data_IF_468054327417
#
_entry.id   IF_468054327417
#
_cell.length_a   1.000
_cell.length_b   1.000
_cell.length_c   1.000
_cell.angle_alpha   90.00
_cell.angle_beta   90.00
_cell.angle_gamma   90.00
#
_symmetry.space_group_name_H-M   'P 1'
#
loop_
_entity.id
_entity.type
_entity.pdbx_description
1 polymer ?
#
# COMPACT_ATOMS: atom_id res chain seq x y z
N UNK A 1 20.54 6.43 -7.07
CA UNK A 1 20.53 7.59 -6.12
C UNK A 1 20.25 6.62 -4.90
N UNK A 2 21.38 6.50 -3.70
CA UNK A 2 21.38 6.15 -1.91
C UNK A 2 20.04 6.77 -1.68
N UNK A 3 18.80 6.45 -1.34
CA UNK A 3 17.66 7.08 -0.66
C UNK A 3 18.21 6.94 1.22
N UNK A 4 18.60 8.47 1.68
CA UNK A 4 18.75 8.59 3.05
C UNK A 4 18.09 7.58 3.84
N UNK A 5 18.23 7.00 4.71
CA UNK A 5 17.85 5.48 5.83
C UNK A 5 18.59 6.37 7.36
N UNK A 6 17.46 5.79 8.06
CA UNK A 6 17.38 5.85 9.52
C UNK A 6 17.16 4.53 9.75
N UNK A 7 17.96 4.46 10.89
CA UNK A 7 17.79 2.66 11.38
C UNK A 7 16.84 2.89 12.86
N UNK A 8 16.04 2.06 13.26
CA UNK A 8 14.74 1.72 13.93
C UNK A 8 15.65 0.46 14.47
N UNK A 9 14.96 0.77 15.82
CA UNK A 9 15.30 -0.13 16.64
C UNK A 9 13.71 -1.14 17.21
N UNK A 10 13.98 -2.41 16.66
CA UNK A 10 13.20 -3.05 16.21
C UNK A 10 13.19 -4.14 15.69
N UNK A 11 12.88 -5.50 16.02
CA UNK A 11 13.53 -6.95 15.98
C UNK A 11 13.40 -7.27 14.14
N UNK A 12 12.18 -7.04 13.42
CA UNK A 12 12.49 -7.03 12.11
C UNK A 12 13.16 -6.21 11.10
N UNK A 13 12.61 -4.81 11.21
CA UNK A 13 12.89 -3.47 10.19
C UNK A 13 14.21 -2.76 11.12
N UNK A 14 14.86 -3.08 10.40
CA UNK A 14 16.56 -2.57 10.98
C UNK A 14 17.11 -0.77 10.43
N UNK A 15 15.76 -0.71 9.15
CA UNK A 15 15.93 0.71 8.90
C UNK A 15 14.69 1.19 8.01
N UNK A 16 14.80 2.64 7.74
CA UNK A 16 13.70 3.19 7.31
C UNK A 16 14.00 4.66 6.03
N UNK A 17 13.20 3.92 4.73
CA UNK A 17 13.81 5.49 3.93
C UNK A 17 13.58 6.73 4.87
N UNK A 18 14.27 8.03 4.97
CA UNK A 18 13.90 9.08 6.02
C UNK A 18 12.88 9.86 4.70
N UNK A 19 12.75 9.76 3.47
CA UNK A 19 12.15 10.34 2.70
C UNK A 19 9.82 10.00 2.86
N UNK A 20 10.05 8.73 3.63
CA UNK A 20 8.66 8.85 4.38
C UNK A 20 7.91 9.53 5.37
N UNK A 21 8.91 10.14 5.91
CA UNK A 21 8.62 11.75 6.63
C UNK A 21 8.17 12.18 5.97
N UNK A 22 8.58 12.63 5.03
CA UNK A 22 9.24 14.47 4.05
C UNK A 22 7.95 14.00 2.80
N UNK A 23 7.96 13.40 1.87
CA UNK A 23 7.07 13.11 1.01
C UNK A 23 5.66 12.84 1.50
N UNK A 24 4.12 12.94 0.09
CA UNK A 24 2.90 13.93 0.79
C UNK A 24 2.36 12.49 -0.28
N UNK A 25 1.29 12.26 0.08
CA UNK A 25 0.12 11.55 -0.62
C UNK A 25 -1.12 12.56 -0.71
N UNK A 26 -1.81 12.33 -1.66
CA UNK A 26 -3.56 12.80 -1.68
C UNK A 26 -3.66 12.12 -0.60
N UNK A 27 -4.50 12.67 0.49
CA UNK A 27 -5.12 12.55 1.54
C UNK A 27 -6.19 11.24 1.11
N UNK A 28 -7.08 10.55 0.23
CA UNK A 28 -8.06 10.04 -0.28
C UNK A 28 -8.04 9.60 -1.92
N UNK A 29 -8.48 8.64 -2.28
CA UNK A 29 -8.59 8.44 -3.93
C UNK A 29 -10.16 9.18 -3.91
N UNK A 30 -10.98 8.95 -3.12
CA UNK A 30 -12.36 9.52 -3.43
C UNK A 30 -12.61 10.93 -3.77
N UNK A 31 -11.78 11.92 -3.36
CA UNK A 31 -11.70 13.00 -3.65
C UNK A 31 -10.80 13.76 -4.85
N UNK A 32 -9.69 12.72 -4.84
CA UNK A 32 -8.55 12.76 -5.81
C UNK A 32 -9.03 12.39 -7.11
N UNK A 33 -8.85 12.60 -8.70
CA UNK A 33 -9.09 11.96 -9.25
C UNK A 33 -7.62 11.60 -10.11
N UNK A 34 -6.93 10.77 -9.69
CA UNK A 34 -5.63 10.35 -9.77
C UNK A 34 -5.34 9.61 -11.50
N UNK A 35 -3.77 10.24 -12.35
CA UNK A 35 -3.44 9.86 -13.07
C UNK A 35 -1.99 9.28 -13.24
N UNK A 36 -1.86 9.13 -14.38
CA UNK A 36 -0.23 8.33 -14.18
C UNK A 36 0.34 10.13 -14.61
N UNK A 37 1.18 10.08 -14.18
CA UNK A 37 2.16 11.93 -14.27
C UNK A 37 2.36 11.80 -16.01
N UNK A 38 3.27 10.82 -16.14
CA UNK A 38 3.98 10.69 -18.07
C UNK A 38 2.95 10.42 -18.92
N UNK A 39 1.51 10.00 -19.04
CA UNK A 39 0.80 10.01 -19.95
C UNK A 39 -0.55 10.68 -19.84
N UNK A 40 -0.82 11.31 -18.27
CA UNK A 40 -2.00 11.79 -17.65
C UNK A 40 -3.27 10.76 -18.46
N UNK A 41 -3.26 9.73 -18.42
CA UNK A 41 -4.22 8.59 -18.03
C UNK A 41 -4.53 8.52 -16.69
N UNK A 42 -5.84 8.67 -16.92
CA UNK A 42 -6.81 8.73 -15.39
C UNK A 42 -6.88 7.21 -15.08
N UNK A 43 -6.04 6.97 -14.02
CA UNK A 43 -6.19 5.58 -12.84
C UNK A 43 -6.33 5.77 -11.56
N UNK A 44 -8.24 5.85 -11.58
CA UNK A 44 -9.10 5.90 -10.21
C UNK A 44 -8.09 4.60 -9.28
N UNK A 45 -7.91 4.90 -8.39
CA UNK A 45 -7.37 4.06 -7.33
C UNK A 45 -6.07 3.14 -7.93
N UNK A 46 -5.09 4.25 -8.32
CA UNK A 46 -3.73 4.05 -8.82
C UNK A 46 -2.92 2.62 -8.41
N UNK A 47 -3.11 2.54 -6.81
CA UNK A 47 -2.61 1.95 -6.03
C UNK A 47 -2.76 -0.05 -6.35
N UNK A 48 -3.98 -0.28 -7.16
CA UNK A 48 -4.11 -1.66 -8.11
C UNK A 48 -4.20 -1.53 -9.36
N UNK A 49 -3.17 -0.82 -9.61
CA UNK A 49 -2.67 -1.09 -11.31
C UNK A 49 -2.11 -2.39 -11.97
N UNK A 50 -1.15 -2.73 -10.73
CA UNK A 50 0.02 -4.05 -11.02
C UNK A 50 -0.40 -5.28 -10.47
N UNK A 51 -1.70 -5.31 -10.00
CA UNK A 51 -2.10 -6.43 -9.24
C UNK A 51 -0.64 -6.16 -7.58
N UNK A 52 -0.83 -7.75 -6.59
CA UNK A 52 0.21 -7.24 -5.83
C UNK A 52 -0.08 -8.81 -5.35
N UNK A 53 0.96 -8.97 -4.28
CA UNK A 53 1.88 -10.12 -3.46
C UNK A 53 0.91 -10.30 -2.73
N UNK A 54 0.27 -11.37 -2.41
CA UNK A 54 -0.08 -12.03 -1.52
C UNK A 54 0.24 -13.40 -0.56
N UNK A 55 0.11 -13.26 0.52
CA UNK A 55 0.25 -14.04 2.05
C UNK A 55 -0.99 -15.33 1.34
N UNK A 56 -0.27 -16.49 1.32
CA UNK A 56 -1.01 -17.66 1.29
C UNK A 56 -2.32 -17.73 2.36
N UNK A 57 -2.38 -17.65 3.78
CA UNK A 57 -3.11 -17.31 4.39
C UNK A 57 -4.48 -15.76 4.03
N UNK A 58 -3.88 -14.80 3.61
CA UNK A 58 -4.70 -13.85 3.07
C UNK A 58 -5.30 -14.35 1.07
N UNK A 59 -4.67 -14.98 0.74
CA UNK A 59 -5.07 -15.74 -0.32
C UNK A 59 -6.52 -16.63 -0.03
N UNK A 60 -6.04 -17.64 1.37
CA UNK A 60 -7.23 -18.34 1.35
C UNK A 60 -8.73 -17.22 2.08
N UNK A 61 -8.41 -16.80 3.15
CA UNK A 61 -9.51 -15.80 3.31
C UNK A 61 -10.19 -15.33 2.39
N UNK A 62 -9.21 -14.42 1.18
CA UNK A 62 -9.88 -13.77 0.22
C UNK A 62 -10.93 -14.84 -0.85
N UNK A 63 -10.53 -16.29 -0.80
CA UNK A 63 -11.65 -17.47 -1.61
C UNK A 63 -12.51 -17.86 -0.51
N UNK A 64 -12.31 -17.89 0.67
CA UNK A 64 -13.56 -18.00 1.65
C UNK A 64 -14.62 -17.31 1.37
N UNK A 65 -14.52 -15.78 1.04
CA UNK A 65 -15.37 -14.90 1.06
C UNK A 65 -15.66 -14.49 -0.42
N UNK A 66 -15.54 -15.46 -1.45
CA UNK A 66 -15.33 -15.62 -2.93
C UNK A 66 -17.11 -15.30 -3.40
N UNK A 67 -17.58 -15.38 -2.77
CA UNK A 67 -19.15 -15.02 -3.31
C UNK A 67 -19.15 -13.47 -3.56
N UNK A 68 -19.20 -12.75 -2.16
CA UNK A 68 -19.35 -11.57 -2.02
C UNK A 68 -18.70 -10.88 -2.64
N UNK A 69 -17.08 -10.89 -2.25
CA UNK A 69 -15.74 -10.61 -3.53
C UNK A 69 -16.44 -10.61 -4.99
N UNK A 70 -16.57 -11.62 -5.52
CA UNK A 70 -17.57 -11.80 -7.16
C UNK A 70 -18.53 -11.14 -7.09
N UNK A 71 -19.64 -10.83 -6.56
CA UNK A 71 -20.69 -9.87 -6.67
C UNK A 71 -20.09 -8.75 -7.16
N UNK A 72 -18.88 -7.88 -6.69
CA UNK A 72 -18.44 -6.49 -6.87
C UNK A 72 -17.55 -6.23 -8.20
N UNK A 73 -17.10 -7.41 -8.59
CA UNK A 73 -16.20 -7.50 -9.96
C UNK A 73 -17.18 -7.28 -10.85
N UNK A 74 -16.29 -6.98 -11.91
CA UNK A 74 -16.29 -6.43 -13.52
C UNK A 74 -17.13 -8.23 -14.10
N UNK A 75 -18.36 -7.72 -14.90
CA UNK A 75 -18.79 -9.07 -15.42
C UNK A 75 -17.46 -9.45 -16.29
N UNK A 76 -16.26 -9.29 -16.72
CA UNK A 76 -15.85 -10.21 -17.76
C UNK A 76 -14.48 -10.82 -16.82
N UNK A 77 -14.72 -10.20 -15.60
CA UNK A 77 -13.69 -11.35 -14.56
C UNK A 77 -14.07 -12.01 -13.35
N UNK A 78 -15.38 -11.97 -13.36
CA UNK A 78 -16.57 -12.72 -12.51
C UNK A 78 -16.23 -13.89 -12.45
N UNK A 79 -15.72 -14.78 -13.21
CA UNK A 79 -15.38 -15.85 -13.39
C UNK A 79 -13.97 -16.14 -13.44
N UNK A 80 -13.23 -15.65 -14.00
CA UNK A 80 -11.73 -15.33 -13.42
C UNK A 80 -11.14 -15.97 -12.73
N UNK A 81 -9.87 -16.13 -12.96
CA UNK A 81 -8.58 -16.69 -11.90
C UNK A 81 -8.24 -15.91 -11.33
N UNK A 82 -8.20 -15.85 -10.09
CA UNK A 82 -7.77 -14.61 -9.34
C UNK A 82 -6.43 -14.06 -8.85
N UNK A 83 -5.70 -15.13 -8.79
CA UNK A 83 -4.33 -15.91 -8.66
C UNK A 83 -2.98 -16.41 -9.68
N UNK A 84 -2.46 -16.00 -9.45
CA UNK A 84 -1.07 -17.01 -10.37
C UNK A 84 -1.39 -18.82 -9.73
N UNK A 85 -1.22 -19.65 -10.52
CA UNK A 85 -0.90 -20.74 -9.77
C UNK A 85 0.50 -20.96 -9.08
N UNK A 86 1.65 -20.37 -9.78
CA UNK A 86 2.88 -20.80 -9.23
C UNK A 86 3.03 -19.66 -7.92
N UNK A 87 3.53 -19.94 -7.05
CA UNK A 87 3.16 -19.65 -5.69
C UNK A 87 4.98 -19.76 -5.30
N UNK A 88 4.97 -18.47 -5.20
CA UNK A 88 6.69 -17.78 -5.47
C UNK A 88 7.29 -17.84 -3.70
N UNK A 89 8.54 -18.11 -3.67
CA UNK A 89 8.99 -18.31 -2.22
C UNK A 89 9.28 -16.79 -1.76
N UNK A 90 8.69 -15.75 -0.90
CA UNK A 90 9.19 -14.95 -0.18
C UNK A 90 9.02 -14.72 1.15
N UNK A 91 10.15 -14.97 1.91
CA UNK A 91 10.28 -14.78 3.42
C UNK A 91 10.00 -13.57 3.90
N UNK A 92 9.88 -12.78 3.69
CA UNK A 92 9.31 -11.28 3.95
C UNK A 92 7.81 -11.70 4.43
N UNK A 93 6.44 -12.49 3.51
CA UNK A 93 5.68 -12.77 4.25
C UNK A 93 5.35 -13.71 5.23
N UNK A 94 4.39 -13.71 6.00
CA UNK A 94 4.32 -14.31 7.04
C UNK A 94 4.44 -16.08 6.74
N UNK A 95 3.53 -16.70 6.06
CA UNK A 95 4.04 -18.14 5.22
C UNK A 95 5.13 -18.17 4.54
N UNK A 96 5.69 -17.27 4.42
CA UNK A 96 7.29 -17.04 3.50
C UNK A 96 6.99 -17.64 2.03
N UNK A 97 5.88 -17.48 1.89
CA UNK A 97 5.91 -17.63 0.13
C UNK A 97 4.75 -16.70 -0.36
N UNK A 98 4.12 -16.54 -1.46
CA UNK A 98 2.99 -15.68 -1.94
C UNK A 98 2.73 -16.42 -3.06
N UNK A 99 1.16 -15.60 -3.48
CA UNK A 99 0.56 -15.86 -4.48
C UNK A 99 0.65 -14.49 -5.43
N UNK A 100 0.40 -14.47 -6.70
CA UNK A 100 0.53 -13.02 -7.31
C UNK A 100 -0.81 -12.76 -7.62
N UNK A 101 -1.79 -11.80 -7.75
CA UNK A 101 -3.06 -11.35 -8.40
C UNK A 101 -2.77 -11.36 -9.59
N UNK A 102 -3.93 -11.64 -10.58
CA UNK A 102 -3.69 -11.95 -11.70
C UNK A 102 -4.01 -10.11 -12.29
N UNK A 103 -3.78 -9.92 -13.58
CA UNK A 103 -4.00 -8.67 -13.50
C UNK A 103 -4.65 -8.38 -15.01
N UNK A 104 -5.90 -7.76 -14.94
CA UNK A 104 -7.09 -7.65 -16.30
C UNK A 104 -7.24 -6.30 -16.67
N UNK A 105 -6.82 -5.93 -18.38
CA UNK A 105 -7.35 -4.81 -18.56
C UNK A 105 -6.64 -3.51 -18.36
N UNK A 106 -5.02 -3.52 -17.48
CA UNK A 106 -4.26 -2.82 -16.99
C UNK A 106 -4.45 -2.51 -15.78
N UNK A 107 -5.27 -3.62 -14.56
CA UNK A 107 -5.39 -3.03 -13.12
C UNK A 107 -5.55 -4.34 -12.28
N UNK A 108 -5.30 -4.70 -11.62
CA UNK A 108 -5.83 -5.96 -10.39
C UNK A 108 -6.79 -6.70 -10.66
N UNK A 109 -7.58 -8.14 -10.52
CA UNK A 109 -8.21 -8.42 -11.10
C UNK A 109 -9.58 -7.94 -9.85
N UNK A 110 -9.31 -7.46 -8.67
CA UNK A 110 -9.87 -6.56 -7.65
C UNK A 110 -10.35 -5.60 -7.96
N UNK A 111 -10.00 -4.43 -8.75
CA UNK A 111 -10.39 -3.64 -9.01
C UNK A 111 -11.76 -3.45 -9.76
N UNK A 112 -12.73 -2.68 -8.78
CA UNK A 112 -13.81 -2.91 -8.94
C UNK A 112 -14.41 -2.15 -10.21
N UNK A 113 -16.27 -2.22 -10.32
CA UNK A 113 -16.52 -2.08 -12.05
C UNK A 113 -16.44 -0.87 -12.58
N UNK A 114 -16.52 0.56 -11.11
CA UNK A 114 -16.26 1.87 -11.62
C UNK A 114 -15.18 2.35 -11.90
N UNK A 115 -13.90 0.96 -11.95
CA UNK A 115 -12.63 1.37 -11.57
C UNK A 115 -12.02 2.58 -10.50
N UNK A 116 -12.94 1.99 -9.07
CA UNK A 116 -12.85 2.82 -8.11
C UNK A 116 -12.77 1.52 -6.93
N UNK A 117 -11.70 1.86 -6.28
CA UNK A 117 -11.30 1.59 -4.70
C UNK A 117 -11.59 -0.46 -5.15
N UNK A 118 -10.92 -1.46 -4.21
CA UNK A 118 -10.39 -2.63 -4.09
C UNK A 118 -12.01 -3.13 -3.96
N UNK A 119 -12.60 -4.17 -4.49
CA UNK A 119 -13.98 -5.33 -4.18
C UNK A 119 -13.85 -5.73 -2.91
N UNK A 120 -12.47 -6.34 -2.64
CA UNK A 120 -12.19 -6.90 -1.43
C UNK A 120 -12.04 -5.92 -0.29
N UNK A 121 -12.12 -4.62 -0.03
CA UNK A 121 -12.42 -3.69 0.50
C UNK A 121 -13.51 -3.68 1.07
N UNK A 122 -14.30 -3.17 -0.56
CA UNK A 122 -15.61 -2.65 -0.58
C UNK A 122 -16.68 -4.07 -0.13
N UNK A 123 -16.32 -5.05 -0.15
CA UNK A 123 -17.20 -6.55 0.18
C UNK A 123 -17.42 -6.40 1.65
N UNK A 124 -16.25 -6.08 2.26
CA UNK A 124 -15.95 -5.75 4.14
C UNK A 124 -16.76 -5.08 4.31
N UNK A 125 -16.82 -3.85 3.77
CA UNK A 125 -17.56 -2.42 4.65
C UNK A 125 -18.94 -2.90 4.24
N UNK A 126 -19.58 -3.15 2.84
CA UNK A 126 -20.78 -3.94 2.54
C UNK A 126 -21.34 -4.92 3.28
N UNK A 127 -20.88 -5.96 3.42
CA UNK A 127 -20.96 -6.97 4.74
C UNK A 127 -20.61 -6.79 5.87
N UNK A 128 -19.89 -5.90 6.26
CA UNK A 128 -19.77 -5.55 7.76
C UNK A 128 -18.63 -6.14 8.33
N UNK A 129 -17.19 -6.43 7.59
CA UNK A 129 -16.72 -7.82 8.36
C UNK A 129 -15.30 -6.95 8.36
N UNK A 130 -14.40 -7.38 9.05
CA UNK A 130 -12.84 -7.01 9.21
C UNK A 130 -11.93 -7.38 8.21
N UNK A 131 -11.89 -6.74 7.15
CA UNK A 131 -10.97 -6.59 6.04
C UNK A 131 -9.39 -6.88 6.18
N UNK A 132 -8.98 -6.92 8.08
CA UNK A 132 -7.68 -7.47 8.13
C UNK A 132 -7.54 -8.74 8.02
N UNK A 133 -6.47 -9.13 7.65
CA UNK A 133 -5.66 -10.66 6.94
C UNK A 133 -6.94 -11.52 5.95
N UNK A 134 -7.89 -10.37 5.45
CA UNK A 134 -8.41 -10.51 3.79
C UNK A 134 -8.18 -9.51 2.66
N UNK A 135 -7.88 -8.34 3.15
CA UNK A 135 -7.40 -7.69 1.88
C UNK A 135 -5.80 -7.75 2.17
N UNK A 136 -4.90 -7.86 1.22
CA UNK A 136 -3.62 -7.88 1.26
C UNK A 136 -2.73 -7.03 2.18
N UNK A 137 -1.87 -7.98 2.67
CA UNK A 137 -1.11 -6.41 3.42
C UNK A 137 -0.44 -5.22 2.73
N UNK A 138 0.02 -5.65 2.12
CA UNK A 138 0.74 -4.68 1.19
C UNK A 138 -0.15 -3.76 0.55
N UNK A 139 -1.31 -4.17 -0.07
CA UNK A 139 -2.28 -3.59 -0.68
C UNK A 139 -2.95 -2.42 0.60
N UNK A 140 -2.48 -2.63 1.72
CA UNK A 140 -3.29 -1.42 2.81
C UNK A 140 -2.04 -0.78 3.02
N UNK A 141 -0.48 -1.24 2.82
CA UNK A 141 0.52 -0.17 3.02
C UNK A 141 0.89 0.93 2.39
N UNK A 142 0.56 0.46 0.92
CA UNK A 142 0.65 1.68 -0.38
C UNK A 142 0.51 2.80 0.46
N UNK A 143 1.41 3.78 0.03
CA UNK A 143 2.70 3.75 -1.08
C UNK A 143 3.76 3.25 -0.03
N UNK A 144 3.94 2.85 0.92
CA UNK A 144 5.17 2.10 1.50
C UNK A 144 4.80 0.92 1.38
N UNK A 145 6.44 0.39 0.88
CA UNK A 145 6.53 -1.00 1.21
C UNK A 145 7.45 -1.53 2.24
N UNK A 146 8.43 -2.98 1.80
CA UNK A 146 9.30 -3.42 2.29
C UNK A 146 10.16 -4.36 1.61
N UNK A 147 11.38 -4.08 1.89
CA UNK A 147 12.43 -5.08 1.29
C UNK A 147 13.26 -5.51 2.39
N UNK A 148 13.34 -6.87 3.20
CA UNK A 148 14.94 -7.68 3.92
C UNK A 148 14.04 -6.89 4.90
N UNK A 149 15.14 -6.12 5.64
CA UNK A 149 14.75 -5.19 6.97
C UNK A 149 14.65 -3.85 7.02
N UNK A 150 14.41 -3.54 5.62
CA UNK A 150 13.61 -1.97 5.64
C UNK A 150 12.27 -1.79 5.36
N UNK A 151 11.91 -0.72 6.04
CA UNK A 151 10.66 0.04 5.43
C UNK A 151 10.93 0.92 4.07
N UNK A 152 10.35 0.74 2.69
CA UNK A 152 10.84 1.68 2.12
C UNK A 152 9.32 2.25 1.20
N UNK A 153 9.75 3.43 0.32
CA UNK A 153 8.40 3.51 -0.80
C UNK A 153 8.13 2.73 -1.95
N UNK A 154 7.35 2.11 -2.62
CA UNK A 154 6.88 1.36 -3.56
C UNK A 154 7.33 2.21 -4.92
N UNK A 155 8.10 1.74 -5.77
CA UNK A 155 8.62 2.05 -6.40
C UNK A 155 7.69 2.64 -7.48
N UNK A 156 6.12 2.51 -7.72
CA UNK A 156 5.13 2.87 -8.11
C UNK A 156 4.97 4.41 -7.88
N UNK A 157 4.62 4.91 -6.21
CA UNK A 157 4.40 5.66 -6.09
C UNK A 157 4.67 7.41 -6.68
N UNK A 158 5.65 7.61 -7.26
CA UNK A 158 6.25 8.49 -8.04
C UNK A 158 5.36 8.92 -9.64
N UNK A 159 5.04 7.75 -9.64
CA UNK A 159 4.64 7.26 -11.29
C UNK A 159 3.18 7.86 -11.26
N UNK A 160 2.80 7.95 -10.15
CA UNK A 160 0.92 8.86 -10.11
C UNK A 160 1.21 10.09 -9.65
N UNK A 161 -0.13 11.04 -9.72
CA UNK A 161 -0.22 12.16 -9.43
C UNK A 161 -0.82 12.36 -8.06
N UNK A 162 -1.10 11.64 -7.39
CA UNK A 162 -1.23 11.57 -5.96
C UNK A 162 -0.11 11.17 -5.17
N UNK A 163 0.82 11.31 -5.76
CA UNK A 163 2.61 11.36 -5.06
C UNK A 163 2.55 12.49 -5.29
N UNK A 164 2.14 13.68 -5.91
CA UNK A 164 2.60 15.53 -6.34
C UNK A 164 1.75 16.29 -6.50
N UNK A 165 1.06 15.83 -4.82
CA UNK A 165 -0.14 17.11 -3.98
C UNK A 165 0.02 17.12 -2.73
N UNK A 166 -0.17 18.00 -2.27
CA UNK A 166 -0.75 18.58 -0.69
C UNK A 166 -1.18 17.40 -0.04
N UNK A 167 -0.70 16.83 0.94
CA UNK A 167 -1.38 15.75 1.93
C UNK A 167 -0.27 15.45 3.44
N UNK A 168 -0.87 14.98 3.87
CA UNK A 168 -0.57 13.83 4.57
C UNK A 168 1.12 13.23 4.31
N UNK A 169 2.09 13.01 5.27
CA UNK A 169 3.63 12.38 4.85
C UNK A 169 3.00 11.10 4.46
N UNK A 170 3.77 10.38 3.97
CA UNK A 170 3.46 8.96 3.84
C UNK A 170 3.66 7.97 4.93
N UNK A 171 4.58 8.30 6.04
CA UNK A 171 4.48 7.89 6.69
C UNK A 171 2.89 7.87 7.89
N UNK A 172 2.40 9.12 8.21
CA UNK A 172 0.85 9.62 8.34
C UNK A 172 -0.19 9.42 8.27
N UNK A 173 0.09 8.98 6.64
CA UNK A 173 -1.28 8.02 6.10
C UNK A 173 -1.42 6.72 6.40
N UNK A 174 -0.25 6.42 6.39
CA UNK A 174 -0.08 4.68 6.90
C UNK A 174 0.02 4.41 8.46
N UNK A 175 0.25 5.56 9.02
CA UNK A 175 0.51 5.16 10.53
C UNK A 175 -0.08 3.74 11.00
N UNK A 176 -1.42 3.93 10.94
CA UNK A 176 -2.54 2.92 11.55
C UNK A 176 -2.57 1.38 10.78
N UNK A 177 -2.06 1.81 9.47
CA UNK A 177 -1.86 0.29 8.48
C UNK A 177 -0.89 -0.22 8.76
N UNK A 178 0.48 0.47 9.52
CA UNK A 178 1.70 -0.46 9.47
C UNK A 178 1.44 -0.50 11.12
N UNK A 179 0.77 -0.25 12.20
CA UNK A 179 0.38 -0.40 13.72
C UNK A 179 -0.34 -1.82 13.32
N UNK A 180 -1.35 -2.06 12.60
CA UNK A 180 -2.24 -3.32 12.44
C UNK A 180 -1.08 -4.79 11.77
N UNK A 181 -0.54 -4.20 10.93
CA UNK A 181 0.26 -5.13 10.21
C UNK A 181 1.72 -5.81 11.12
N UNK A 182 2.36 -4.28 11.91
CA UNK A 182 3.41 -4.86 12.39
C UNK A 182 3.28 -4.94 14.05
N UNK A 183 2.31 -3.90 14.26
CA UNK A 183 2.16 -3.95 15.92
C UNK A 183 3.14 -2.52 16.04
N UNK A 184 2.20 -2.55 17.44
CA UNK A 184 2.70 -1.15 18.06
C UNK A 184 4.42 -0.79 18.17
N UNK A 185 5.12 -1.95 18.48
CA UNK A 185 6.74 -1.85 18.82
C UNK A 185 7.28 -0.97 16.96
N UNK A 186 6.77 -1.12 16.04
CA UNK A 186 7.45 -0.64 14.86
C UNK A 186 6.72 0.49 14.85
N UNK A 187 5.45 0.98 15.53
CA UNK A 187 5.42 2.55 15.41
C UNK A 187 5.57 3.09 16.39
N UNK A 188 6.32 2.84 17.22
CA UNK A 188 7.49 3.52 18.23
C UNK A 188 8.27 3.51 17.96
N UNK A 189 9.01 2.68 17.29
CA UNK A 189 10.58 2.28 16.52
C UNK A 189 10.58 4.28 15.30
N UNK A 190 8.55 4.15 14.52
CA UNK A 190 8.98 4.84 13.45
C UNK A 190 8.68 6.93 14.04
N UNK A 191 7.96 6.58 14.79
CA UNK A 191 7.51 7.87 15.66
C UNK A 191 8.90 8.67 16.36
N UNK A 192 9.91 7.90 16.69
CA UNK A 192 11.19 8.26 16.95
C UNK A 192 11.67 8.56 15.87
N UNK A 193 11.96 8.04 14.89
CA UNK A 193 13.08 8.06 13.79
C UNK A 193 12.28 9.73 13.02
N UNK A 194 10.95 9.65 12.69
CA UNK A 194 10.31 10.95 12.25
C UNK A 194 10.75 12.22 12.83
N UNK A 195 10.79 12.10 14.64
CA UNK A 195 11.21 12.84 15.22
C UNK A 195 12.50 13.67 14.79
N UNK A 196 13.61 12.59 14.90
CA UNK A 196 15.10 12.83 14.53
C UNK A 196 14.83 13.25 13.71
N UNK A 197 14.19 12.97 11.76
CA UNK A 197 14.16 13.30 10.30
C UNK A 197 13.53 14.88 10.75
N UNK A 198 12.75 15.32 11.66
CA UNK A 198 12.24 16.42 11.32
C UNK A 198 13.06 17.69 12.33
N UNK A 199 14.05 17.04 12.92
CA UNK A 199 14.44 17.81 14.15
C UNK A 199 16.42 18.09 13.63
N UNK A 200 16.38 17.51 12.44
CA UNK A 200 18.11 17.14 11.63
C UNK A 200 16.89 18.43 10.03
N UNK A 201 16.14 18.85 10.22
CA UNK A 201 15.49 19.39 8.71
C UNK A 201 16.16 20.40 8.99
N UNK A 202 17.09 21.30 8.02
CA UNK A 202 17.34 23.07 8.32
C UNK A 202 15.65 23.76 8.58
N UNK A 203 16.25 24.41 9.93
CA UNK A 203 14.93 25.73 10.29
C UNK A 203 15.39 26.75 9.33
N UNK A 204 14.45 26.97 8.08
CA UNK A 204 13.89 28.16 7.34
C UNK A 204 14.20 29.32 8.88
N UNK A 205 15.07 29.82 8.30
CA UNK A 205 15.25 31.39 9.35
C UNK A 205 14.18 32.04 8.85
N UNK A 206 13.14 32.61 9.34
CA UNK A 206 12.44 34.52 8.34
C UNK A 206 13.44 34.67 7.53
N UNK A 207 13.88 34.85 6.03
CA UNK A 207 14.43 35.90 5.83
C UNK A 207 13.42 37.46 6.08
N UNK A 208 13.74 37.77 7.24
CA UNK A 208 13.27 39.03 7.46
C UNK A 208 13.38 40.19 6.19
N UNK A 209 12.48 40.44 5.22
CA UNK A 209 12.32 41.41 4.43
C UNK A 209 12.72 43.48 4.73
#
# INVERSE_FOLDING_TARGET
MDEPTVALDHPRFRSVWASIFTRRLAPDCTTHRCTMVDTHTEKLDACCQYGCDVDLAERDAIEARGDAIRALLRPEVVHARWFDPDEEVDPDYPSGRVVRTEVHDGGCIFLAHDRRGCAIHRAALEGGWDFRGVKPAICRLFPLSYEEDAIVIADEYPEYSCAHVDGPTLYRITREALGDIFGAPLVDALDAAEAQVLAAAPRHLPVTR
#
